data_IF_779593649132
#
_entry.id   IF_779593649132
#
_cell.length_a   1.000
_cell.length_b   1.000
_cell.length_c   1.000
_cell.angle_alpha   90.00
_cell.angle_beta   90.00
_cell.angle_gamma   90.00
#
_symmetry.space_group_name_H-M   'P 1'
#
loop_
_entity.id
_entity.type
_entity.pdbx_description
1 polymer ?
#
# COMPACT_ATOMS: atom_id res chain seq x y z
N UNK A 1 -12.33 -15.23 13.62
CA UNK A 1 -12.88 -14.23 12.21
C UNK A 1 -12.98 -12.97 13.11
N UNK A 2 -11.90 -11.66 12.83
CA UNK A 2 -11.93 -10.45 13.20
C UNK A 2 -12.61 -9.62 12.32
N UNK A 3 -13.38 -8.79 13.16
CA UNK A 3 -14.23 -8.06 11.91
C UNK A 3 -13.73 -6.72 12.50
N UNK A 4 -12.90 -5.54 11.62
CA UNK A 4 -12.24 -4.46 12.51
C UNK A 4 -14.31 -3.69 12.08
N UNK A 5 -13.68 -2.80 13.66
CA UNK A 5 -14.91 -1.95 13.76
C UNK A 5 -14.15 -0.51 13.00
N UNK A 6 -13.11 -0.20 13.18
CA UNK A 6 -12.92 1.28 12.90
C UNK A 6 -12.07 1.31 11.75
N UNK A 7 -11.93 2.46 10.79
CA UNK A 7 -10.98 2.82 10.04
C UNK A 7 -9.75 2.67 10.47
N UNK A 8 -8.51 1.99 9.82
CA UNK A 8 -7.78 1.62 10.15
C UNK A 8 -6.99 0.34 11.20
N UNK A 9 -8.48 -0.21 11.56
CA UNK A 9 -7.70 -1.51 12.84
C UNK A 9 -7.38 -2.67 12.13
N UNK A 10 -7.62 -2.75 10.86
CA UNK A 10 -6.99 -4.21 10.34
C UNK A 10 -6.32 -3.11 8.73
N UNK A 11 -5.05 -3.14 8.66
CA UNK A 11 -4.34 -2.50 7.45
C UNK A 11 -3.52 -4.26 6.77
N UNK A 12 -3.73 -4.32 5.75
CA UNK A 12 -2.88 -5.10 4.68
C UNK A 12 -1.84 -4.28 4.02
N UNK A 13 -1.01 -4.21 4.27
CA UNK A 13 0.31 -3.94 3.32
C UNK A 13 0.85 -5.02 2.53
N UNK A 14 1.56 -4.77 1.49
CA UNK A 14 2.46 -5.34 0.46
C UNK A 14 3.36 -4.23 -0.13
N UNK A 15 4.01 -5.07 -0.98
CA UNK A 15 4.93 -4.38 -2.06
C UNK A 15 5.41 -4.49 -3.40
N UNK A 16 5.10 -3.58 -4.49
CA UNK A 16 5.54 -3.73 -5.66
C UNK A 16 6.33 -3.59 -6.23
N UNK A 17 7.47 -4.53 -5.92
CA UNK A 17 8.90 -3.99 -6.86
C UNK A 17 9.26 -4.59 -7.77
N UNK A 18 10.24 -4.37 -8.69
CA UNK A 18 10.96 -4.16 -10.20
C UNK A 18 10.09 -4.08 -11.29
N UNK A 19 9.12 -2.41 -10.73
CA UNK A 19 8.59 -1.51 -11.72
C UNK A 19 10.00 -0.90 -12.52
N UNK A 20 10.05 -0.43 -13.69
CA UNK A 20 10.61 0.21 -14.35
C UNK A 20 10.75 1.48 -13.76
N UNK A 21 12.49 2.55 -13.05
CA UNK A 21 12.48 3.89 -12.74
C UNK A 21 11.63 4.40 -13.38
N UNK A 22 10.90 5.19 -12.88
CA UNK A 22 10.54 6.35 -13.17
C UNK A 22 12.25 7.74 -12.96
N UNK A 23 11.69 8.73 -13.98
CA UNK A 23 12.73 9.51 -13.75
C UNK A 23 13.30 10.25 -12.49
N UNK A 24 12.14 10.62 -11.72
CA UNK A 24 12.22 10.69 -10.09
C UNK A 24 12.87 9.69 -9.51
N UNK A 25 13.27 8.68 -10.28
CA UNK A 25 13.98 7.51 -9.13
C UNK A 25 13.54 6.44 -8.10
N UNK A 26 12.00 6.67 -8.71
CA UNK A 26 11.27 5.29 -7.80
C UNK A 26 10.76 4.18 -8.82
N UNK A 27 10.58 3.39 -8.37
CA UNK A 27 10.97 1.82 -8.74
C UNK A 27 10.42 0.84 -7.86
N UNK A 28 9.61 1.14 -6.65
CA UNK A 28 8.61 0.40 -6.01
C UNK A 28 7.36 1.21 -5.28
N UNK A 29 6.09 0.29 -5.37
CA UNK A 29 5.12 0.66 -4.60
C UNK A 29 4.95 0.58 -3.24
N UNK A 30 4.61 0.86 -1.88
CA UNK A 30 4.07 0.90 -0.94
C UNK A 30 2.49 0.53 -1.03
N UNK A 31 2.12 -0.42 -1.04
CA UNK A 31 0.37 -0.43 -0.77
C UNK A 31 -0.08 -0.95 0.49
N UNK A 32 -0.78 0.21 1.40
CA UNK A 32 -1.90 0.36 2.08
C UNK A 32 -3.10 0.07 2.20
N UNK A 33 -3.73 -1.25 2.34
CA UNK A 33 -5.21 -1.41 2.23
C UNK A 33 -5.75 -1.38 3.70
N UNK A 34 -6.49 -0.43 4.14
CA UNK A 34 -7.83 -0.52 5.04
C UNK A 34 -8.88 -1.65 4.82
N UNK A 35 -8.41 -2.65 5.48
CA UNK A 35 -9.72 -3.96 5.20
C UNK A 35 -11.01 -3.74 5.39
N UNK A 36 -11.44 -2.57 5.96
CA UNK A 36 -12.72 -2.02 6.42
C UNK A 36 -13.45 -1.26 5.27
N UNK A 37 -12.30 -0.41 4.80
CA UNK A 37 -13.29 0.73 3.98
C UNK A 37 -12.87 -0.09 2.42
N UNK A 38 -11.57 -1.13 2.52
CA UNK A 38 -11.63 -1.16 1.15
C UNK A 38 -10.71 -0.14 0.38
N UNK A 39 -10.41 1.21 0.87
CA UNK A 39 -9.54 2.27 0.23
C UNK A 39 -8.09 1.58 0.30
N UNK A 40 -7.57 1.69 -0.50
CA UNK A 40 -6.29 1.41 -0.92
C UNK A 40 -5.14 2.87 -1.41
N UNK A 41 -4.04 3.02 -0.79
CA UNK A 41 -3.14 3.76 -0.53
C UNK A 41 -1.86 3.23 -0.87
N UNK A 42 -1.68 3.98 -2.58
CA UNK A 42 -0.30 3.86 -3.27
C UNK A 42 0.38 5.05 -2.88
N UNK A 43 2.10 4.58 -2.56
CA UNK A 43 2.87 5.31 -1.72
C UNK A 43 4.14 4.61 -2.65
N UNK A 44 4.49 5.75 -3.79
CA UNK A 44 6.30 5.55 -4.66
C UNK A 44 7.43 5.67 -3.74
N UNK A 45 8.08 4.70 -3.69
CA UNK A 45 9.06 4.35 -3.16
C UNK A 45 10.24 4.95 -3.94
N UNK A 46 11.85 5.60 -3.58
CA UNK A 46 12.54 5.08 -3.90
C UNK A 46 13.50 4.19 -3.21
N UNK A 47 14.39 3.11 -3.39
CA UNK A 47 15.33 1.92 -3.15
C UNK A 47 16.48 2.86 -3.69
#
# INVERSE_FOLDING_TARGET
MFIPEWKWDNIAMDFVNGLPRTSKGHDMIWVAVDRLTKSAHFIAIKT
#
